data_IF_306114029266
#
_entry.id   IF_306114029266
#
_cell.length_a   1.000
_cell.length_b   1.000
_cell.length_c   1.000
_cell.angle_alpha   90.00
_cell.angle_beta   90.00
_cell.angle_gamma   90.00
#
_symmetry.space_group_name_H-M   'P 1'
#
loop_
_entity.id
_entity.type
_entity.pdbx_description
1 polymer ?
#
# COMPACT_ATOMS: atom_id res chain seq x y z
N UNK A 1 7.71 27.70 -27.61
CA UNK A 1 7.36 27.26 -26.50
C UNK A 1 5.82 27.34 -26.44
N UNK A 2 4.91 26.36 -26.85
CA UNK A 2 3.70 26.31 -26.52
C UNK A 2 3.40 25.59 -25.09
N UNK A 3 3.26 26.63 -24.42
CA UNK A 3 2.75 26.65 -22.97
C UNK A 3 1.84 25.73 -22.74
N UNK A 4 1.48 24.23 -22.50
CA UNK A 4 0.82 23.55 -21.86
C UNK A 4 0.03 24.05 -20.73
N UNK A 5 -1.64 24.13 -21.11
CA UNK A 5 -2.46 24.50 -20.13
C UNK A 5 -2.28 24.51 -18.69
N UNK A 6 -2.56 25.28 -17.89
CA UNK A 6 -2.04 24.81 -16.23
C UNK A 6 -2.68 23.97 -15.96
N UNK A 7 -3.97 22.99 -16.61
CA UNK A 7 -5.03 22.25 -16.29
C UNK A 7 -4.44 20.99 -16.10
N UNK A 8 -3.10 20.37 -16.62
CA UNK A 8 -2.64 19.49 -16.45
C UNK A 8 -2.44 19.13 -14.70
N UNK A 9 -2.06 19.66 -13.93
CA UNK A 9 -1.83 20.18 -12.74
C UNK A 9 -3.39 20.75 -11.86
N UNK A 10 -4.32 20.44 -12.59
CA UNK A 10 -5.73 20.79 -11.89
C UNK A 10 -6.41 19.14 -11.63
N UNK A 11 -6.76 19.44 -10.07
CA UNK A 11 -7.86 17.94 -10.45
C UNK A 11 -8.56 18.75 -10.04
N UNK A 12 -9.55 17.19 -10.30
CA UNK A 12 -11.08 17.29 -10.27
C UNK A 12 -11.63 17.91 -9.13
N UNK A 13 -13.04 17.79 -8.55
CA UNK A 13 -13.54 17.47 -6.95
C UNK A 13 -12.43 16.82 -5.77
N UNK A 14 -12.69 15.84 -6.29
CA UNK A 14 -11.82 14.50 -5.38
C UNK A 14 -10.23 14.87 -5.46
N UNK A 15 -9.46 16.08 -6.23
CA UNK A 15 -8.43 16.74 -6.28
C UNK A 15 -7.37 15.32 -7.11
N UNK A 16 -8.42 14.95 -8.47
CA UNK A 16 -7.53 13.79 -9.13
C UNK A 16 -7.20 14.84 -10.68
N UNK A 17 -5.94 14.59 -10.60
CA UNK A 17 -5.48 15.31 -11.94
C UNK A 17 -5.17 14.18 -12.85
N UNK A 18 -5.17 14.83 -14.43
CA UNK A 18 -5.34 13.57 -15.37
C UNK A 18 -3.77 12.49 -15.07
N UNK A 19 -2.95 12.94 -14.53
CA UNK A 19 -1.85 12.04 -14.25
C UNK A 19 -2.66 10.64 -13.13
N UNK A 20 -3.52 11.20 -12.49
CA UNK A 20 -4.09 10.47 -11.33
C UNK A 20 -5.01 9.25 -12.47
N UNK A 21 -5.95 10.04 -12.79
CA UNK A 21 -6.69 9.15 -14.13
C UNK A 21 -5.58 8.21 -15.07
N UNK A 22 -4.67 8.80 -15.68
CA UNK A 22 -3.81 7.81 -16.22
C UNK A 22 -3.08 6.61 -15.19
N UNK A 23 -3.12 7.12 -13.85
CA UNK A 23 -2.32 5.59 -13.48
C UNK A 23 -3.13 4.59 -13.13
N UNK A 24 -4.66 5.23 -12.62
CA UNK A 24 -5.68 4.47 -12.33
C UNK A 24 -5.71 3.39 -13.68
N UNK A 25 -6.14 3.82 -14.54
CA UNK A 25 -6.70 3.01 -15.87
C UNK A 25 -5.29 2.80 -16.40
N UNK A 26 -3.93 2.71 -16.08
CA UNK A 26 -2.97 1.71 -16.50
C UNK A 26 -2.19 1.96 -17.99
N UNK A 27 -2.92 3.73 -18.19
CA UNK A 27 -2.41 4.16 -19.39
C UNK A 27 -0.91 4.59 -19.58
N UNK A 28 -0.05 3.92 -19.73
CA UNK A 28 1.36 3.92 -19.75
C UNK A 28 1.64 4.76 -20.56
N UNK A 29 1.10 5.12 -21.60
CA UNK A 29 1.73 6.38 -22.82
C UNK A 29 1.35 7.59 -22.56
N UNK A 30 -0.37 7.64 -21.79
CA UNK A 30 -0.79 9.14 -21.13
C UNK A 30 0.23 9.29 -20.28
N UNK A 31 0.75 8.79 -19.24
CA UNK A 31 1.45 9.34 -18.51
C UNK A 31 2.68 9.57 -18.63
N UNK A 32 3.74 8.76 -19.85
CA UNK A 32 4.95 9.33 -20.52
C UNK A 32 4.80 10.51 -20.90
N UNK A 33 3.45 11.21 -21.50
CA UNK A 33 2.87 12.43 -22.27
C UNK A 33 3.26 13.08 -21.51
N UNK A 34 2.32 13.12 -20.33
CA UNK A 34 2.23 13.99 -18.89
C UNK A 34 3.68 14.27 -18.61
N UNK A 35 4.42 13.53 -18.68
CA UNK A 35 5.98 13.69 -17.63
C UNK A 35 6.61 14.23 -18.52
N UNK A 36 6.39 14.07 -20.22
CA UNK A 36 7.45 14.44 -20.92
C UNK A 36 7.37 16.60 -20.57
N UNK A 37 6.67 17.06 -20.19
CA UNK A 37 6.19 18.38 -20.22
C UNK A 37 7.06 18.62 -18.94
N UNK A 38 7.27 18.21 -17.41
CA UNK A 38 7.94 18.33 -16.54
C UNK A 38 7.12 16.92 -15.43
N UNK A 39 8.10 16.78 -14.14
CA UNK A 39 7.78 15.72 -13.37
C UNK A 39 7.37 16.77 -12.02
N UNK A 40 7.22 17.61 -12.20
CA UNK A 40 5.50 18.14 -10.37
C UNK A 40 4.22 17.40 -11.21
N UNK A 41 4.08 16.98 -12.13
CA UNK A 41 2.40 16.17 -12.19
C UNK A 41 2.87 15.00 -11.09
N UNK A 42 3.50 14.39 -11.22
CA UNK A 42 3.64 13.39 -10.46
C UNK A 42 3.91 12.92 -8.90
N UNK A 43 4.23 14.52 -8.49
CA UNK A 43 3.98 14.60 -7.10
C UNK A 43 2.67 15.23 -6.49
N UNK A 44 1.99 15.65 -7.32
CA UNK A 44 0.48 15.98 -7.03
C UNK A 44 -0.09 14.83 -6.25
N UNK A 45 -1.03 15.31 -4.67
CA UNK A 45 -1.67 14.62 -4.78
C UNK A 45 -3.14 14.54 -4.30
N UNK A 46 -4.05 13.95 -4.52
CA UNK A 46 -5.59 13.47 -4.38
C UNK A 46 -5.81 14.53 -3.02
N UNK A 47 -7.15 14.59 -2.74
CA UNK A 47 -7.83 15.04 -1.60
C UNK A 47 -7.67 13.36 -0.49
N UNK A 48 -6.90 12.38 -0.67
CA UNK A 48 -6.81 11.22 0.12
C UNK A 48 -5.32 11.79 0.71
N UNK A 49 -4.69 11.76 -0.29
CA UNK A 49 -3.25 12.50 0.25
C UNK A 49 -2.28 11.37 -0.98
N UNK A 50 -3.33 10.81 -1.66
CA UNK A 50 -2.62 9.66 -2.83
C UNK A 50 -2.18 10.53 -4.21
N UNK A 51 -0.96 9.92 -4.25
CA UNK A 51 -0.01 10.35 -5.46
C UNK A 51 -0.32 9.35 -6.57
N UNK A 52 0.33 9.78 -7.59
CA UNK A 52 -0.33 8.85 -8.99
C UNK A 52 0.70 7.52 -8.66
N UNK A 53 1.51 7.31 -8.13
CA UNK A 53 2.35 6.40 -7.88
C UNK A 53 1.55 5.50 -7.36
N UNK A 54 0.87 5.91 -5.94
CA UNK A 54 -0.09 5.17 -5.13
C UNK A 54 -0.87 4.35 -5.64
N UNK A 55 -1.60 4.89 -6.64
CA UNK A 55 -2.94 4.73 -7.42
C UNK A 55 -1.98 3.51 -8.23
N UNK A 56 -1.51 3.75 -9.07
CA UNK A 56 -0.64 2.59 -9.72
C UNK A 56 -0.21 1.58 -9.34
N UNK A 57 0.21 1.85 -7.27
CA UNK A 57 0.77 0.43 -6.84
C UNK A 57 -0.88 -0.11 -6.77
N UNK A 58 -1.63 0.55 -5.98
CA UNK A 58 -2.95 -0.18 -5.62
C UNK A 58 -4.28 -0.66 -6.90
N UNK A 59 -3.98 -0.09 -8.01
CA UNK A 59 -3.84 -0.70 -9.30
C UNK A 59 -3.24 -1.90 -9.60
N UNK A 60 -2.08 -2.54 -9.40
CA UNK A 60 -1.28 -2.97 -9.82
C UNK A 60 -0.61 -2.86 -10.87
N UNK A 61 -0.90 -1.56 -11.39
CA UNK A 61 -0.16 -1.22 -13.05
C UNK A 61 1.13 -0.92 -12.99
N UNK A 62 1.97 -1.90 -13.14
CA UNK A 62 3.54 -1.97 -12.60
C UNK A 62 3.89 -1.49 -14.39
N UNK A 63 3.59 -1.12 -15.53
CA UNK A 63 4.04 -0.33 -16.34
C UNK A 63 4.05 1.10 -16.41
N UNK A 64 2.90 1.42 -15.55
CA UNK A 64 2.70 2.73 -15.48
C UNK A 64 4.11 3.02 -13.78
N UNK A 65 4.11 2.40 -12.69
CA UNK A 65 5.17 2.37 -11.82
C UNK A 65 6.38 2.65 -12.45
N UNK A 66 6.10 2.18 -13.35
CA UNK A 66 8.00 1.63 -14.07
C UNK A 66 8.33 3.46 -14.63
N UNK A 67 7.41 3.69 -15.32
CA UNK A 67 7.49 5.36 -15.79
C UNK A 67 7.72 6.41 -15.13
N UNK A 68 6.72 6.61 -13.69
CA UNK A 68 6.80 6.88 -12.64
C UNK A 68 8.19 6.84 -12.28
N UNK A 69 9.12 5.92 -11.94
CA UNK A 69 10.13 6.12 -11.24
C UNK A 69 11.34 6.01 -11.73
N UNK A 70 11.36 5.69 -13.31
CA UNK A 70 12.16 6.61 -14.47
C UNK A 70 12.15 7.61 -14.54
N UNK A 71 10.81 8.59 -14.32
CA UNK A 71 10.68 10.05 -14.41
C UNK A 71 11.53 10.50 -13.01
N UNK A 72 11.01 10.40 -11.35
CA UNK A 72 11.14 9.98 -10.48
C UNK A 72 11.14 9.47 -9.40
N UNK A 73 12.72 9.04 -9.54
CA UNK A 73 13.01 7.72 -8.60
C UNK A 73 13.21 7.75 -7.14
N UNK A 74 12.46 9.26 -6.54
CA UNK A 74 12.40 9.52 -5.21
C UNK A 74 10.79 10.03 -4.92
N UNK A 75 10.13 9.62 -5.82
CA UNK A 75 8.84 9.36 -5.79
C UNK A 75 7.80 8.01 -4.75
N UNK A 76 8.47 7.25 -4.00
CA UNK A 76 8.43 6.44 -3.10
C UNK A 76 8.67 6.64 -1.99
N UNK A 77 8.97 8.18 -1.69
CA UNK A 77 9.12 8.60 -0.43
C UNK A 77 8.19 9.75 0.16
N UNK A 78 6.63 9.39 -0.99
CA UNK A 78 5.44 10.29 -0.90
C UNK A 78 4.45 9.29 0.50
N UNK A 79 3.79 9.85 1.21
CA UNK A 79 2.89 9.48 2.15
C UNK A 79 1.64 9.83 1.91
N UNK A 80 0.82 9.39 1.98
CA UNK A 80 -1.19 9.76 1.77
C UNK A 80 -1.23 9.92 3.17
N UNK A 81 -2.32 10.80 3.31
CA UNK A 81 -2.85 11.14 4.36
C UNK A 81 -2.77 10.49 5.53
N UNK A 82 -2.98 9.25 5.26
CA UNK A 82 -2.61 8.21 6.88
C UNK A 82 -1.42 7.65 7.02
N UNK A 83 -0.60 8.34 6.53
CA UNK A 83 1.00 7.95 6.85
C UNK A 83 1.05 6.70 5.95
N UNK A 84 0.51 6.50 4.74
CA UNK A 84 1.14 5.45 4.26
C UNK A 84 1.45 5.66 3.06
N UNK A 85 2.63 4.82 3.02
CA UNK A 85 3.52 5.00 1.75
C UNK A 85 3.34 3.32 0.41
N UNK A 86 4.22 3.61 -0.44
CA UNK A 86 3.75 3.10 -1.46
C UNK A 86 3.09 1.45 -1.59
N UNK A 87 4.40 0.86 -0.49
CA UNK A 87 4.12 -0.86 -0.30
C UNK A 87 2.78 -1.05 0.61
N UNK A 88 2.09 0.03 1.47
CA UNK A 88 1.05 -0.20 2.15
C UNK A 88 -0.27 0.17 0.82
N UNK A 89 -0.17 0.90 -0.20
CA UNK A 89 -1.14 0.74 -1.17
C UNK A 89 -0.87 -0.68 -2.08
N UNK A 90 0.32 -1.22 -2.37
CA UNK A 90 0.43 -2.76 -3.15
C UNK A 90 -0.11 -3.04 -2.06
N UNK A 91 -0.52 -3.24 -0.94
CA UNK A 91 -1.31 -4.34 -0.05
C UNK A 91 -2.14 -4.24 -0.45
N UNK A 92 -2.78 -3.25 -0.57
CA UNK A 92 -4.31 -3.52 -0.67
C UNK A 92 -4.66 -3.94 -2.22
N UNK A 93 -3.78 -3.59 -2.94
CA UNK A 93 -3.96 -4.02 -4.55
C UNK A 93 -4.45 -5.42 -4.67
N UNK A 94 -5.56 -5.84 -5.87
CA UNK A 94 -5.74 -7.12 -5.74
C UNK A 94 -4.90 -8.03 -6.78
N UNK A 95 -3.95 -7.50 -7.16
CA UNK A 95 -3.07 -8.07 -8.33
C UNK A 95 -1.75 -7.97 -7.28
N UNK A 96 -0.59 -8.81 -8.17
CA UNK A 96 0.62 -9.13 -6.73
C UNK A 96 1.23 -8.23 -7.81
N UNK A 97 1.28 -7.93 -8.86
CA UNK A 97 2.15 -7.30 -10.19
C UNK A 97 3.08 -6.15 -9.54
N UNK A 98 2.21 -5.30 -8.39
CA UNK A 98 2.89 -4.21 -7.91
C UNK A 98 3.88 -4.59 -6.99
N UNK A 99 3.24 -5.39 -6.02
CA UNK A 99 4.07 -6.29 -5.08
C UNK A 99 5.48 -6.68 -5.54
N UNK A 100 5.17 -7.64 -6.58
CA UNK A 100 6.69 -8.14 -6.95
C UNK A 100 7.00 -7.13 -7.86
N UNK A 101 7.02 -5.91 -8.29
CA UNK A 101 7.69 -4.88 -8.82
C UNK A 101 8.61 -4.50 -7.83
N UNK A 102 7.78 -4.05 -6.25
CA UNK A 102 8.25 -3.50 -5.18
C UNK A 102 9.25 -4.29 -4.60
N UNK A 103 8.68 -5.47 -4.09
CA UNK A 103 9.60 -6.31 -3.83
C UNK A 103 10.57 -6.76 -3.97
N UNK A 104 12.28 -6.56 -3.04
CA UNK A 104 13.30 -6.69 -3.78
C UNK A 104 14.42 -5.39 -4.44
N UNK A 105 13.59 -4.72 -4.32
CA UNK A 105 14.46 -3.31 -4.84
C UNK A 105 14.94 -2.90 -3.79
N UNK A 106 16.31 -2.92 -3.91
CA UNK A 106 16.69 -1.77 -2.60
C UNK A 106 16.58 -0.32 -1.99
N UNK A 107 15.96 0.40 -3.30
CA UNK A 107 15.40 1.52 -2.91
C UNK A 107 14.13 1.78 -2.20
N UNK A 108 13.56 0.63 -1.85
CA UNK A 108 11.91 0.06 -0.61
C UNK A 108 12.22 -0.42 0.03
N UNK A 109 13.64 -1.08 0.63
CA UNK A 109 13.61 -2.34 1.50
C UNK A 109 13.11 -1.13 3.22
N UNK A 110 13.78 0.03 3.31
CA UNK A 110 13.18 1.20 4.70
C UNK A 110 11.86 0.69 4.46
N UNK A 111 11.02 0.86 3.25
CA UNK A 111 9.71 1.28 3.20
C UNK A 111 8.61 -0.53 4.63
N UNK A 112 9.46 -0.84 4.21
CA UNK A 112 8.49 -2.58 4.71
C UNK A 112 8.35 -2.60 5.61
N UNK A 113 9.22 -1.63 7.04
CA UNK A 113 8.96 -1.72 8.37
C UNK A 113 7.61 -0.22 8.48
N UNK A 114 8.07 0.68 7.85
CA UNK A 114 7.18 1.77 8.19
C UNK A 114 5.94 1.61 8.36
N UNK A 115 5.07 2.26 9.67
CA UNK A 115 4.13 2.12 10.21
C UNK A 115 3.23 3.13 9.94
N UNK A 116 1.85 3.05 8.95
CA UNK A 116 0.79 3.93 9.07
C UNK A 116 0.56 4.91 10.23
N UNK A 117 -0.81 5.73 10.44
CA UNK A 117 -0.97 6.18 11.55
C UNK A 117 -1.96 5.57 12.26
N UNK A 118 -2.15 4.04 11.87
CA UNK A 118 -2.87 3.39 13.01
C UNK A 118 -1.99 2.35 13.37
N UNK A 119 -0.62 2.58 12.83
CA UNK A 119 0.15 1.64 13.33
C UNK A 119 0.55 0.72 12.74
N UNK A 120 0.07 -0.13 11.51
CA UNK A 120 -0.07 -0.95 10.44
C UNK A 120 1.45 -0.58 9.37
N UNK A 121 2.13 -2.10 9.53
CA UNK A 121 3.17 -1.98 8.46
C UNK A 121 2.22 -2.55 7.16
N UNK A 122 3.26 -2.51 6.01
CA UNK A 122 2.42 -3.05 4.70
C UNK A 122 1.88 -4.60 4.78
N UNK A 123 2.76 -5.78 5.79
CA UNK A 123 2.28 -6.65 6.34
C UNK A 123 1.32 -6.73 7.29
N UNK A 124 0.88 -6.03 7.99
CA UNK A 124 -0.44 -6.01 8.63
C UNK A 124 -1.27 -6.04 7.72
N UNK A 125 -1.25 -4.73 6.99
CA UNK A 125 -2.55 -4.48 6.11
C UNK A 125 -2.67 -5.79 4.59
N UNK A 126 -1.48 -6.31 4.12
CA UNK A 126 -1.50 -7.63 3.29
C UNK A 126 -2.13 -8.33 4.12
N UNK A 127 -2.00 -8.86 5.28
CA UNK A 127 -2.49 -9.97 6.13
C UNK A 127 -4.41 -9.81 6.62
N UNK A 128 -4.38 -8.08 7.08
CA UNK A 128 -5.86 -8.01 7.47
C UNK A 128 -7.01 -8.21 5.99
N UNK A 129 -6.24 -7.81 4.98
CA UNK A 129 -6.74 -8.07 3.72
C UNK A 129 -6.88 -9.45 2.82
N UNK A 130 -6.80 -10.39 3.23
CA UNK A 130 -6.62 -11.60 3.60
C UNK A 130 -5.11 -11.93 2.36
N UNK A 131 -4.10 -11.64 1.88
CA UNK A 131 -3.00 -11.69 1.12
C UNK A 131 -2.00 -12.39 1.86
N UNK A 132 -2.05 -13.35 2.85
CA UNK A 132 -1.57 -14.01 3.67
C UNK A 132 -0.44 -14.32 2.76
N UNK A 133 -0.08 -14.67 1.38
CA UNK A 133 1.71 -14.60 0.64
C UNK A 133 2.37 -13.62 0.39
N UNK A 134 1.63 -12.48 0.54
CA UNK A 134 2.01 -10.74 0.21
C UNK A 134 3.27 -10.76 1.58
N UNK A 135 2.02 -10.89 3.24
CA UNK A 135 2.55 -10.79 4.13
C UNK A 135 3.54 -11.69 4.77
N UNK A 136 4.02 -12.91 4.35
CA UNK A 136 4.69 -14.07 4.04
C UNK A 136 6.23 -13.53 3.23
N UNK A 137 6.11 -12.83 1.91
CA UNK A 137 6.86 -12.57 1.02
C UNK A 137 7.85 -11.39 1.81
N UNK A 138 6.87 -10.08 2.68
CA UNK A 138 7.39 -9.04 3.26
C UNK A 138 8.42 -9.62 4.38
N UNK A 139 8.10 -11.01 5.03
CA UNK A 139 9.02 -11.43 5.75
C UNK A 139 10.02 -12.02 5.30
N UNK A 140 10.55 -12.31 4.06
CA UNK A 140 11.61 -12.65 3.56
C UNK A 140 12.60 -11.87 3.01
N UNK A 141 12.23 -11.13 3.14
CA UNK A 141 13.43 -9.69 3.00
C UNK A 141 14.70 -9.99 3.72
N UNK A 142 16.15 -9.16 3.29
CA UNK A 142 17.06 -9.76 4.18
C UNK A 142 17.30 -8.80 5.51
N UNK A 143 16.38 -7.87 6.00
CA UNK A 143 15.99 -7.38 6.56
C UNK A 143 14.91 -8.29 7.41
N UNK A 144 14.50 -8.04 8.93
CA UNK A 144 13.74 -8.74 9.52
C UNK A 144 11.98 -7.81 9.89
N UNK A 145 11.57 -8.15 8.88
CA UNK A 145 10.14 -7.99 8.77
C UNK A 145 9.62 -7.69 10.00
N UNK A 146 9.07 -6.51 10.93
CA UNK A 146 8.45 -6.81 11.93
C UNK A 146 6.87 -7.93 11.79
N UNK A 147 7.39 -8.81 12.00
CA UNK A 147 6.18 -9.81 11.78
C UNK A 147 5.35 -9.58 13.12
N UNK A 148 6.13 -9.53 14.43
CA UNK A 148 6.03 -8.99 15.60
C UNK A 148 5.53 -8.03 16.14
N UNK A 149 5.81 -7.12 15.50
CA UNK A 149 5.26 -5.72 15.27
C UNK A 149 3.40 -5.40 16.10
N UNK A 150 2.80 -4.77 16.50
CA UNK A 150 1.89 -4.55 16.95
C UNK A 150 1.12 -3.19 16.28
N UNK A 151 0.08 -3.33 15.79
CA UNK A 151 -0.61 -1.81 15.45
C UNK A 151 -0.95 -1.52 16.82
N UNK A 152 -1.72 -0.05 16.67
CA UNK A 152 -2.34 0.51 18.08
C UNK A 152 -3.54 -0.51 18.27
N UNK A 153 -4.00 -1.06 17.38
CA UNK A 153 -5.43 -1.86 17.95
C UNK A 153 -4.49 -3.33 18.83
N UNK A 154 -3.69 -3.45 19.05
CA UNK A 154 -2.59 -4.72 19.35
C UNK A 154 -2.59 -5.78 18.71
N UNK A 155 -3.05 -5.82 17.60
CA UNK A 155 -2.80 -6.73 15.79
C UNK A 155 -1.09 -6.63 15.53
N UNK A 156 -0.79 -8.35 15.79
CA UNK A 156 -0.13 -8.69 14.67
C UNK A 156 -0.02 -9.19 13.48
N UNK A 157 1.06 -9.28 12.69
CA UNK A 157 0.96 -9.78 11.25
C UNK A 157 -0.03 -11.12 11.74
N UNK A 158 0.60 -11.87 12.14
CA UNK A 158 0.36 -12.87 12.43
C UNK A 158 -1.42 -13.43 13.30
N UNK A 159 -1.74 -12.50 13.73
CA UNK A 159 -2.76 -12.00 14.75
C UNK A 159 -3.85 -12.29 12.95
N UNK A 160 -3.77 -11.12 12.26
CA UNK A 160 -4.31 -10.87 11.07
C UNK A 160 -4.42 -11.93 10.19
N UNK A 161 -3.49 -12.68 9.94
CA UNK A 161 -3.33 -13.77 8.82
C UNK A 161 -4.24 -14.91 9.52
N UNK A 162 -4.58 -14.98 10.90
CA UNK A 162 -5.32 -16.12 11.72
C UNK A 162 -6.49 -15.47 11.94
N UNK A 163 -7.13 -14.56 11.82
CA UNK A 163 -8.42 -13.58 11.88
C UNK A 163 -8.71 -14.35 10.66
N UNK A 164 -8.38 -13.65 9.57
CA UNK A 164 -8.59 -13.76 7.90
C UNK A 164 -8.90 -15.42 7.51
N UNK A 165 -8.10 -16.74 8.00
CA UNK A 165 -8.26 -17.83 7.49
C UNK A 165 -9.30 -17.96 7.73
N UNK A 166 -9.87 -17.53 9.46
CA UNK A 166 -10.77 -18.09 9.98
C UNK A 166 -12.32 -17.66 9.66
N UNK A 167 -12.15 -16.45 9.08
CA UNK A 167 -13.09 -15.84 8.55
C UNK A 167 -13.73 -16.08 7.18
N UNK A 168 -12.45 -16.85 6.58
CA UNK A 168 -12.73 -17.14 5.09
C UNK A 168 -13.38 -18.78 5.49
N UNK A 169 -12.98 -19.59 6.17
CA UNK A 169 -13.44 -21.06 6.87
C UNK A 169 -15.06 -21.12 6.99
N UNK A 170 -15.23 -21.98 6.10
CA UNK A 170 -16.78 -22.73 5.98
C UNK A 170 -17.16 -23.69 7.29
N UNK A 171 -16.26 -23.50 8.04
CA UNK A 171 -16.30 -24.73 9.10
C UNK A 171 -16.45 -23.20 10.62
N UNK A 172 -16.95 -22.36 10.50
CA UNK A 172 -16.79 -21.06 11.23
C UNK A 172 -17.72 -21.30 12.57
N UNK A 173 -18.01 -22.77 12.79
CA UNK A 173 -19.16 -23.28 14.10
C UNK A 173 -18.40 -24.01 15.19
N UNK A 174 -17.01 -23.85 15.18
CA UNK A 174 -16.50 -24.93 15.85
C UNK A 174 -15.71 -23.91 17.37
N UNK A 175 -16.30 -24.20 18.60
CA UNK A 175 -15.65 -23.94 19.55
C UNK A 175 -14.55 -23.46 20.05
N UNK A 176 -13.84 -24.09 19.15
CA UNK A 176 -12.26 -23.25 19.18
C UNK A 176 -12.01 -21.56 18.95
N UNK A 177 -12.99 -21.50 18.17
CA UNK A 177 -13.00 -20.23 17.20
C UNK A 177 -13.19 -18.70 18.61
N UNK A 178 -14.12 -19.75 19.63
CA UNK A 178 -14.20 -18.42 21.06
C UNK A 178 -12.82 -18.77 21.66
N UNK A 179 -12.41 -19.72 21.87
CA UNK A 179 -11.04 -19.81 22.46
C UNK A 179 -10.00 -18.90 22.35
N UNK A 180 -9.56 -19.01 20.48
CA UNK A 180 -8.71 -18.58 19.81
C UNK A 180 -9.06 -16.84 20.17
N UNK A 181 -10.33 -16.60 19.52
CA UNK A 181 -10.57 -15.37 19.82
C UNK A 181 -10.17 -14.67 21.18
N UNK A 182 -11.10 -15.24 22.50
CA UNK A 182 -9.70 -14.69 23.52
C UNK A 182 -8.69 -14.97 23.88
N UNK A 183 -8.13 -15.87 23.73
CA UNK A 183 -6.56 -16.17 23.31
C UNK A 183 -5.76 -14.59 22.40
N UNK A 184 -6.71 -14.02 21.41
CA UNK A 184 -5.64 -13.34 20.55
C UNK A 184 -6.29 -11.67 21.65
N UNK A 185 -7.17 -11.45 22.39
CA UNK A 185 -7.14 -9.85 23.16
C UNK A 185 -5.71 -9.63 23.82
N UNK A 186 -5.69 -8.73 23.56
CA UNK A 186 -4.05 -7.91 23.98
C UNK A 186 -4.73 -8.30 25.21
N UNK A 187 -3.20 -8.71 25.76
CA UNK A 187 -2.65 -8.91 27.32
C UNK A 187 -3.15 -7.69 28.39
N UNK A 188 -3.19 -6.69 28.17
CA UNK A 188 -3.74 -5.32 28.47
C UNK A 188 -4.54 -4.96 29.40
N UNK A 189 -5.92 -5.77 29.64
CA UNK A 189 -7.07 -5.80 30.10
C UNK A 189 -7.58 -6.20 31.52
N UNK A 190 -6.79 -7.11 32.04
CA UNK A 190 -6.70 -7.33 33.56
C UNK A 190 -5.76 -6.98 34.34
N UNK A 191 -6.02 -5.52 34.64
CA UNK A 191 -5.14 -5.25 35.94
C UNK A 191 -6.73 -4.20 36.57
N UNK A 192 -7.55 -5.11 37.16
CA UNK A 192 -8.35 -4.43 38.35
C UNK A 192 -9.22 -5.66 38.88
#
# INVERSE_FOLDING_TARGET
MEKWPSTIEQGDDLGWTPLHIAAHMGNREFVKLLLEKGNSPAYLRNKEGLSAFHIAAKEGNRAVMEKLVEACPDIYELLDNKGRNVLHAAAESRTHTAFLFLNGRPEYEGLVNEQDEDGNTPSNMAAANGYNFRAQRLGKGRDIVLINGTNKEGFTTMDNVLLTIQLQSPLAVCPFRLALLNAIRPHNLWEF
#
